data_IF_012336791720
#
_entry.id   IF_012336791720
#
_cell.length_a   1.000
_cell.length_b   1.000
_cell.length_c   1.000
_cell.angle_alpha   90.00
_cell.angle_beta   90.00
_cell.angle_gamma   90.00
#
_symmetry.space_group_name_H-M   'P 1'
#
loop_
_entity.id
_entity.type
_entity.pdbx_description
1 polymer ?
#
# COMPACT_ATOMS: atom_id res chain seq x y z
N UNK A 1 -23.07 -17.78 -7.03
CA UNK A 1 -21.98 -16.61 -7.12
C UNK A 1 -20.64 -16.80 -7.21
N UNK A 2 -20.09 -17.48 -8.45
CA UNK A 2 -18.42 -17.64 -9.02
C UNK A 2 -17.96 -16.30 -8.94
N UNK A 3 -17.10 -16.26 -8.48
CA UNK A 3 -15.77 -15.16 -9.33
C UNK A 3 -14.89 -15.43 -9.79
N UNK A 4 -14.49 -15.42 -10.87
CA UNK A 4 -13.46 -15.77 -11.62
C UNK A 4 -12.04 -15.26 -11.16
N UNK A 5 -11.37 -15.83 -10.25
CA UNK A 5 -10.32 -15.13 -9.00
C UNK A 5 -9.14 -15.11 -10.49
N UNK A 6 -9.25 -13.92 -10.93
CA UNK A 6 -7.96 -13.89 -12.57
C UNK A 6 -7.18 -12.33 -11.93
N UNK A 7 -7.25 -11.87 -10.93
CA UNK A 7 -6.05 -11.00 -10.46
C UNK A 7 -6.16 -11.24 -9.05
N UNK A 8 -4.87 -11.63 -8.92
CA UNK A 8 -4.24 -11.83 -7.49
C UNK A 8 -4.15 -10.53 -6.66
N UNK A 9 -4.46 -10.27 -5.26
CA UNK A 9 -4.67 -8.89 -4.81
C UNK A 9 -3.44 -8.60 -4.66
N UNK A 10 -2.30 -8.87 -5.15
CA UNK A 10 -0.92 -8.85 -4.69
C UNK A 10 -0.79 -7.78 -6.27
N UNK A 11 -0.74 -8.32 -7.37
CA UNK A 11 -0.69 -7.72 -8.70
C UNK A 11 -1.06 -6.43 -8.24
N UNK A 12 -2.88 -6.34 -8.44
CA UNK A 12 -3.48 -5.25 -7.77
C UNK A 12 -2.64 -3.78 -7.08
N UNK A 13 -2.59 -4.54 -5.94
CA UNK A 13 -1.68 -3.69 -5.01
C UNK A 13 -0.36 -2.76 -5.24
N UNK A 14 0.09 -3.82 -5.86
CA UNK A 14 1.57 -3.61 -6.69
C UNK A 14 1.39 -2.92 -7.73
N UNK A 15 0.63 -2.71 -8.79
CA UNK A 15 0.02 -2.19 -9.81
C UNK A 15 -0.20 -0.35 -9.00
N UNK A 16 -0.90 -0.38 -7.93
CA UNK A 16 -1.41 0.75 -7.42
C UNK A 16 -0.11 1.34 -6.56
N UNK A 17 0.32 1.19 -5.92
CA UNK A 17 1.56 1.32 -4.87
C UNK A 17 2.86 2.01 -6.12
N UNK A 18 2.82 1.30 -7.44
CA UNK A 18 3.63 1.72 -8.42
C UNK A 18 3.72 3.01 -9.33
N UNK A 19 2.48 2.80 -9.83
CA UNK A 19 2.10 4.16 -10.09
C UNK A 19 1.60 5.36 -9.65
N UNK A 20 1.19 5.15 -8.27
CA UNK A 20 1.30 6.25 -7.35
C UNK A 20 2.50 6.87 -6.46
N UNK A 21 3.52 6.09 -6.71
CA UNK A 21 4.64 6.53 -6.51
C UNK A 21 5.25 7.33 -7.45
N UNK A 22 4.85 6.79 -8.68
CA UNK A 22 5.74 7.40 -9.86
C UNK A 22 5.05 8.70 -10.11
N UNK A 23 3.72 8.91 -9.35
CA UNK A 23 2.64 10.38 -10.02
C UNK A 23 3.58 11.36 -8.77
N UNK A 24 3.14 10.82 -7.47
CA UNK A 24 3.69 11.31 -6.77
C UNK A 24 5.09 12.29 -6.40
N UNK A 25 5.94 11.12 -6.91
CA UNK A 25 7.48 11.93 -7.45
C UNK A 25 7.79 12.30 -8.31
N UNK A 26 6.86 12.90 -9.74
CA UNK A 26 6.44 13.46 -10.55
C UNK A 26 5.93 15.18 -10.46
N UNK A 27 5.08 14.89 -9.38
CA UNK A 27 4.15 16.04 -9.16
C UNK A 27 4.83 16.56 -7.85
N UNK A 28 5.66 16.22 -6.94
CA UNK A 28 6.50 17.01 -5.74
C UNK A 28 7.63 16.20 -5.52
N UNK A 29 8.48 16.53 -6.37
CA UNK A 29 9.80 15.95 -6.56
C UNK A 29 10.77 17.07 -5.17
N UNK A 30 11.04 17.93 -5.08
CA UNK A 30 11.80 18.42 -4.22
C UNK A 30 11.29 18.12 -2.76
N UNK A 31 9.63 17.79 -2.43
CA UNK A 31 9.28 17.71 -1.17
C UNK A 31 9.86 16.01 -0.85
N UNK A 32 9.22 15.14 -2.07
CA UNK A 32 9.64 13.77 -2.10
C UNK A 32 11.16 13.68 -1.79
N UNK A 33 11.85 14.05 -2.24
CA UNK A 33 13.74 13.87 -2.38
C UNK A 33 13.89 14.50 -0.97
N UNK A 34 13.38 14.87 -0.58
CA UNK A 34 13.73 15.68 0.97
C UNK A 34 13.41 14.44 1.79
N UNK A 35 12.45 13.93 2.26
CA UNK A 35 12.16 12.84 2.92
C UNK A 35 12.39 11.26 2.79
N UNK A 36 12.13 11.08 1.05
CA UNK A 36 12.18 9.86 0.54
C UNK A 36 13.03 9.66 -0.21
N UNK A 37 14.45 9.65 0.56
CA UNK A 37 15.72 9.35 -0.57
C UNK A 37 16.07 7.96 -0.84
N UNK A 38 15.67 7.07 -0.26
CA UNK A 38 15.67 5.09 0.16
C UNK A 38 15.32 4.67 -1.02
N UNK A 39 14.97 5.03 -2.36
CA UNK A 39 14.45 3.89 -3.27
C UNK A 39 13.29 3.57 -3.20
N UNK A 40 12.56 3.52 -2.01
CA UNK A 40 11.44 3.20 -1.78
C UNK A 40 9.68 4.16 -1.32
N UNK A 41 9.19 4.58 -2.10
CA UNK A 41 8.07 5.26 -2.00
C UNK A 41 7.07 4.86 -0.63
N UNK A 42 6.75 3.41 -0.83
CA UNK A 42 5.64 2.32 -0.16
C UNK A 42 6.32 1.26 0.77
N UNK A 43 6.18 0.85 1.90
CA UNK A 43 6.35 -0.33 2.33
C UNK A 43 5.97 -1.54 1.76
N UNK A 44 6.77 -2.70 1.46
CA UNK A 44 6.57 -3.79 0.73
C UNK A 44 5.49 -4.45 1.30
N UNK A 45 4.92 -4.25 1.95
CA UNK A 45 3.55 -4.80 3.16
C UNK A 45 2.66 -4.42 2.30
N UNK A 46 1.43 -5.84 2.54
CA UNK A 46 0.00 -4.87 1.98
C UNK A 46 -0.59 -5.87 2.88
N UNK A 47 -2.25 -5.36 3.24
CA UNK A 47 -3.07 -5.89 3.43
C UNK A 47 -4.03 -5.73 2.80
N UNK A 48 -5.35 -6.97 2.78
CA UNK A 48 -5.99 -6.68 2.12
C UNK A 48 -7.05 -8.06 3.01
N UNK A 49 -8.47 -7.07 3.23
CA UNK A 49 -9.29 -7.84 4.15
C UNK A 49 -10.56 -7.93 3.03
N UNK A 50 -11.53 -9.14 2.89
CA UNK A 50 -12.65 -8.88 2.16
C UNK A 50 -14.10 -8.10 3.00
N UNK A 51 -14.12 -6.92 3.00
CA UNK A 51 -15.41 -6.20 3.69
C UNK A 51 -16.86 -6.97 3.34
N UNK A 52 -17.35 -7.66 3.82
CA UNK A 52 -18.77 -8.07 4.54
C UNK A 52 -18.52 -8.09 5.79
N UNK A 53 -18.42 -7.05 6.15
CA UNK A 53 -18.70 -6.62 8.34
C UNK A 53 -17.52 -6.68 8.56
N UNK A 54 -16.25 -6.40 7.94
CA UNK A 54 -15.10 -6.36 8.08
C UNK A 54 -14.76 -4.86 9.39
N UNK A 55 -14.26 -4.90 10.53
CA UNK A 55 -15.06 -3.66 11.59
C UNK A 55 -13.56 -2.91 11.42
N UNK A 56 -13.58 -1.66 11.29
CA UNK A 56 -12.51 -0.94 11.77
C UNK A 56 -10.94 -1.04 12.46
N UNK A 57 -11.51 -1.85 13.70
CA UNK A 57 -10.62 -2.37 14.74
C UNK A 57 -8.94 -3.12 13.89
N UNK A 58 -9.66 -3.81 12.89
CA UNK A 58 -8.47 -4.60 12.10
C UNK A 58 -7.33 -3.97 11.27
N UNK A 59 -7.97 -2.86 10.40
CA UNK A 59 -6.78 -1.65 10.22
C UNK A 59 -5.91 -1.02 11.13
N UNK A 60 -6.78 -0.71 12.16
CA UNK A 60 -5.75 -0.15 13.11
C UNK A 60 -5.02 -0.97 13.98
N UNK A 61 -5.21 -2.50 14.26
CA UNK A 61 -4.25 -3.32 14.68
C UNK A 61 -3.50 -3.75 13.59
N UNK A 62 -3.65 -3.27 12.34
CA UNK A 62 -2.27 -3.47 11.33
C UNK A 62 -1.52 -2.15 11.50
N UNK A 63 -2.27 -1.53 11.28
CA UNK A 63 -0.76 0.01 11.82
C UNK A 63 -0.16 -0.26 13.01
N UNK A 64 -0.68 -0.82 13.76
CA UNK A 64 -0.32 -0.77 15.39
C UNK A 64 0.66 -1.61 14.84
N UNK A 65 0.81 -3.06 14.54
CA UNK A 65 1.17 -3.91 14.36
C UNK A 65 2.69 -4.03 13.09
N UNK A 66 2.40 -3.25 12.26
CA UNK A 66 3.38 -2.37 11.72
C UNK A 66 4.93 -2.57 12.35
N UNK A 67 6.13 -3.00 12.29
CA UNK A 67 6.85 -2.92 13.07
C UNK A 67 7.67 -1.69 12.25
N UNK A 68 7.93 -0.31 12.71
CA UNK A 68 8.92 0.72 12.66
C UNK A 68 10.16 0.28 12.34
N UNK A 69 10.91 0.30 11.16
CA UNK A 69 12.10 -0.01 10.88
C UNK A 69 12.70 1.37 11.48
N UNK A 70 13.72 0.90 12.10
CA UNK A 70 15.03 1.96 13.18
C UNK A 70 15.92 1.94 12.32
#
# INVERSE_FOLDING_TARGET
MHYPPKVALSTLVNSLKGVSARLLRKEYPAHIRKYLWGGHFWSPSYFAASCGGAPLWIIKEYIESQKRPG
#
